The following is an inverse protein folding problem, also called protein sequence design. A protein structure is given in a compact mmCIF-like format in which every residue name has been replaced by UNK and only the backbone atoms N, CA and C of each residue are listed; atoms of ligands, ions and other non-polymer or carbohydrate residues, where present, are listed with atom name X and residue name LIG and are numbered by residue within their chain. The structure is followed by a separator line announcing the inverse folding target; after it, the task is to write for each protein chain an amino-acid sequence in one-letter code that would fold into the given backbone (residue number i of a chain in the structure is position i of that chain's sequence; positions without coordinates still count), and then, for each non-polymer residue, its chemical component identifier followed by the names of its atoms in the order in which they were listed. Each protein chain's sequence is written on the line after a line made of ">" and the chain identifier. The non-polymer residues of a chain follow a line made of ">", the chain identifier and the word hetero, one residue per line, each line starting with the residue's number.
data_IF_105115958143
#
_entry.id   IF_105115958143
#
_cell.length_a   1.000
_cell.length_b   1.000
_cell.length_c   1.000
_cell.angle_alpha   90.00
_cell.angle_beta   90.00
_cell.angle_gamma   90.00
#
_symmetry.space_group_name_H-M   'P 1'
#
loop_
_entity.id
_entity.type
_entity.pdbx_description
1 polymer ?
#
# COMPACT_ATOMS: atom_id res chain seq x y z
N UNK A 1 18.67 -26.90 -11.86
CA UNK A 1 18.14 -26.70 -10.86
C UNK A 1 17.39 -25.09 -10.88
N UNK A 2 15.82 -25.31 -11.04
CA UNK A 2 14.90 -24.26 -10.28
C UNK A 2 14.54 -24.40 -8.85
N UNK A 3 14.21 -23.82 -8.18
CA UNK A 3 13.33 -23.93 -7.26
C UNK A 3 12.05 -22.94 -7.27
N UNK A 4 11.33 -24.16 -7.39
CA UNK A 4 10.05 -23.82 -7.66
C UNK A 4 9.40 -22.62 -6.31
N UNK A 5 8.92 -22.05 -6.34
CA UNK A 5 8.43 -20.70 -5.39
C UNK A 5 7.09 -21.26 -4.92
N UNK A 6 6.15 -21.54 -3.67
CA UNK A 6 5.22 -22.59 -3.57
C UNK A 6 3.71 -21.51 -3.62
N UNK A 7 4.09 -20.45 -4.06
CA UNK A 7 2.60 -19.04 -3.45
C UNK A 7 1.79 -19.06 -4.75
N UNK A 8 2.13 -19.68 -5.69
CA UNK A 8 0.81 -19.34 -6.82
C UNK A 8 -0.46 -20.38 -6.73
N UNK A 9 -1.29 -20.30 -5.62
CA UNK A 9 -2.41 -20.42 -5.46
C UNK A 9 -3.66 -19.65 -4.77
N UNK A 10 -3.91 -18.42 -5.07
CA UNK A 10 -4.68 -17.60 -4.98
C UNK A 10 -4.98 -16.38 -6.10
N UNK A 11 -4.94 -16.79 -7.63
CA UNK A 11 -5.81 -16.00 -8.71
C UNK A 11 -7.01 -16.76 -9.13
N UNK A 12 -7.80 -17.06 -8.69
CA UNK A 12 -9.54 -17.38 -9.07
C UNK A 12 -10.63 -17.01 -8.80
N UNK A 13 -10.91 -15.80 -8.76
CA UNK A 13 -12.21 -15.15 -8.42
C UNK A 13 -12.26 -14.86 -10.04
N UNK A 14 -12.76 -15.40 -10.92
CA UNK A 14 -13.44 -15.04 -11.99
C UNK A 14 -14.73 -14.46 -11.84
N UNK A 15 -15.12 -13.17 -12.42
CA UNK A 15 -16.13 -12.68 -12.82
C UNK A 15 -17.60 -13.93 -12.98
N UNK A 16 -18.71 -13.79 -12.43
CA UNK A 16 -19.64 -13.96 -12.86
C UNK A 16 -21.16 -13.75 -11.19
N UNK A 17 -21.74 -12.40 -11.95
CA UNK A 17 -23.30 -12.53 -11.26
C UNK A 17 -23.54 -13.69 -10.64
N UNK A 18 -24.52 -12.72 -9.47
CA UNK A 18 -25.63 -13.77 -8.86
C UNK A 18 -25.61 -14.45 -7.42
N UNK A 19 -25.84 -13.66 -6.43
CA UNK A 19 -26.70 -15.37 -5.38
C UNK A 19 -26.38 -16.42 -5.66
N UNK A 20 -25.59 -16.95 -4.68
CA UNK A 20 -25.91 -18.40 -3.65
C UNK A 20 -24.99 -18.26 -2.08
N UNK A 21 -25.93 -17.95 -1.18
CA UNK A 21 -26.26 -18.84 -0.32
C UNK A 21 -25.39 -19.99 -0.18
N UNK A 22 -24.38 -20.13 1.09
CA UNK A 22 -23.80 -20.95 1.44
C UNK A 22 -24.57 -21.88 2.50
N UNK A 23 -25.48 -22.95 1.97
CA UNK A 23 -26.04 -23.56 3.04
C UNK A 23 -25.21 -25.01 3.27
N UNK A 24 -26.04 -25.41 4.08
CA UNK A 24 -25.46 -26.74 5.17
C UNK A 24 -24.78 -26.17 6.84
N UNK A 25 -25.66 -26.72 7.63
CA UNK A 25 -26.34 -28.42 7.95
C UNK A 25 -27.58 -28.15 9.20
N UNK A 26 -28.30 -29.49 8.92
CA UNK A 26 -29.22 -29.81 9.78
C UNK A 26 -28.79 -30.46 10.60
N UNK A 27 -29.17 -30.01 12.16
CA UNK A 27 -29.03 -31.03 13.26
C UNK A 27 -30.12 -30.96 14.23
N UNK A 28 -31.10 -32.31 14.18
CA UNK A 28 -32.31 -32.00 14.86
C UNK A 28 -32.08 -32.22 16.69
N UNK A 29 -33.10 -31.35 17.45
CA UNK A 29 -34.22 -32.35 17.98
C UNK A 29 -34.27 -31.39 19.45
N UNK A 30 -35.60 -31.56 19.52
CA UNK A 30 -36.42 -31.40 20.34
C UNK A 30 -36.16 -31.05 21.82
N UNK A 31 -36.83 -29.87 22.37
CA UNK A 31 -37.61 -30.26 23.84
C UNK A 31 -38.46 -29.18 24.12
N UNK A 32 -39.83 -29.43 24.05
CA UNK A 32 -40.66 -28.74 24.70
C UNK A 32 -41.07 -28.81 26.35
N UNK A 33 -40.78 -27.81 26.95
CA UNK A 33 -41.42 -27.94 28.36
C UNK A 33 -41.75 -26.47 28.67
N UNK A 34 -42.85 -26.16 29.00
CA UNK A 34 -43.52 -24.70 29.85
C UNK A 34 -43.48 -25.18 30.95
N UNK A 35 -42.54 -24.15 31.71
CA UNK A 35 -42.50 -23.58 33.15
C UNK A 35 -42.94 -21.69 33.04
N UNK A 36 -44.14 -21.71 33.88
CA UNK A 36 -43.99 -20.31 34.09
C UNK A 36 -43.65 -20.06 35.92
N UNK A 37 -42.75 -18.74 35.43
CA UNK A 37 -42.67 -18.21 37.07
C UNK A 37 -41.32 -18.07 37.11
N UNK A 38 -40.99 -16.76 37.78
CA UNK A 38 -39.70 -16.28 38.32
C UNK A 38 -38.57 -15.34 37.34
N UNK A 39 -38.39 -13.69 37.19
CA UNK A 39 -37.28 -13.22 36.87
C UNK A 39 -35.89 -14.00 37.78
N UNK A 40 -35.27 -13.62 37.15
CA UNK A 40 -33.90 -13.16 37.03
C UNK A 40 -32.90 -13.63 35.90
N UNK A 41 -32.45 -12.92 35.79
CA UNK A 41 -30.44 -13.60 35.20
C UNK A 41 -30.31 -13.92 34.13
N UNK A 42 -29.52 -13.09 33.24
CA UNK A 42 -28.30 -13.27 32.19
C UNK A 42 -29.08 -14.09 31.08
N UNK A 43 -29.23 -14.05 30.21
CA UNK A 43 -28.43 -14.30 28.94
C UNK A 43 -28.03 -13.69 27.65
N UNK A 44 -27.02 -13.77 26.72
CA UNK A 44 -27.22 -13.81 25.26
C UNK A 44 -28.13 -12.99 24.31
N UNK A 45 -27.34 -11.96 23.43
CA UNK A 45 -26.07 -12.19 23.10
C UNK A 45 -26.17 -11.20 21.97
N UNK A 46 -25.59 -10.04 21.39
CA UNK A 46 -25.22 -9.96 20.21
C UNK A 46 -23.63 -8.59 20.20
N UNK A 47 -22.92 -9.77 20.68
CA UNK A 47 -21.69 -9.53 19.99
C UNK A 47 -21.80 -9.64 18.46
N UNK A 48 -22.41 -8.40 18.09
CA UNK A 48 -22.01 -8.04 16.73
C UNK A 48 -20.70 -7.50 16.78
N UNK A 49 -19.83 -8.16 16.90
CA UNK A 49 -18.38 -7.95 16.34
C UNK A 49 -18.69 -8.26 14.87
N UNK A 50 -19.30 -7.10 14.22
CA UNK A 50 -18.44 -7.18 12.68
C UNK A 50 -17.00 -6.92 13.01
N UNK A 51 -16.18 -8.13 12.92
CA UNK A 51 -15.23 -8.27 12.35
C UNK A 51 -14.82 -8.31 11.08
N UNK A 52 -14.76 -6.70 10.49
CA UNK A 52 -14.77 -6.32 9.37
C UNK A 52 -13.23 -6.23 9.91
N UNK A 53 -12.43 -6.90 9.96
CA UNK A 53 -11.00 -7.35 9.81
C UNK A 53 -10.78 -7.02 8.50
N UNK A 54 -10.80 -5.70 8.09
CA UNK A 54 -10.06 -5.67 6.83
C UNK A 54 -8.38 -6.49 6.44
N UNK A 55 -8.78 -7.57 6.44
CA UNK A 55 -7.54 -8.28 6.06
C UNK A 55 -6.83 -7.40 4.80
N UNK A 56 -5.56 -6.41 5.90
CA UNK A 56 -4.83 -5.54 5.31
C UNK A 56 -3.92 -6.43 4.48
N UNK A 57 -3.88 -6.71 2.89
CA UNK A 57 -3.38 -7.55 1.74
C UNK A 57 -1.55 -7.16 2.35
N UNK A 58 -1.05 -7.78 3.22
CA UNK A 58 0.40 -7.99 3.23
C UNK A 58 0.84 -8.52 2.44
N UNK A 59 2.45 -7.99 1.89
CA UNK A 59 3.12 -8.60 0.94
C UNK A 59 4.78 -8.54 1.70
N UNK A 60 5.27 -10.02 1.73
CA UNK A 60 6.47 -9.57 2.03
C UNK A 60 7.61 -9.96 1.01
N UNK A 61 8.93 -9.19 1.45
CA UNK A 61 10.14 -9.57 0.74
C UNK A 61 10.10 -7.78 -0.12
N UNK A 62 10.72 -8.40 -0.50
CA UNK A 62 11.62 -6.78 -1.21
C UNK A 62 11.22 -6.96 -2.79
N UNK A 63 10.74 -5.96 -3.13
CA UNK A 63 9.98 -5.69 -4.72
C UNK A 63 11.21 -4.72 -5.26
N UNK A 64 11.57 -5.22 -6.82
CA UNK A 64 12.48 -4.35 -7.66
C UNK A 64 11.42 -4.12 -8.60
N UNK A 65 10.59 -2.65 -9.21
CA UNK A 65 10.33 -2.51 -10.35
C UNK A 65 11.40 -1.49 -11.32
N UNK A 66 11.83 -2.63 -12.25
CA UNK A 66 12.46 -1.86 -13.15
C UNK A 66 12.20 -1.94 -14.72
N UNK A 67 13.58 -1.34 -15.64
CA UNK A 67 12.84 -1.67 -17.17
C UNK A 67 12.43 -2.50 -17.66
N UNK A 68 12.99 -4.26 -17.06
CA UNK A 68 12.72 -5.36 -17.64
C UNK A 68 11.48 -5.46 -17.35
N UNK A 69 10.30 -5.56 -16.68
CA UNK A 69 9.11 -6.26 -16.66
C UNK A 69 8.59 -5.38 -15.62
N UNK A 70 8.22 -4.26 -15.80
CA UNK A 70 7.99 -2.68 -14.87
C UNK A 70 6.09 -3.46 -15.24
N UNK A 71 5.55 -3.66 -15.74
CA UNK A 71 3.87 -4.34 -15.62
C UNK A 71 3.93 -5.62 -14.73
N UNK A 72 4.86 -6.52 -15.04
CA UNK A 72 5.16 -7.18 -13.67
C UNK A 72 5.08 -6.95 -12.58
N UNK A 73 5.85 -6.38 -12.31
CA UNK A 73 6.17 -5.97 -10.82
C UNK A 73 5.58 -4.76 -10.45
N UNK A 74 5.05 -3.74 -11.05
CA UNK A 74 3.78 -3.40 -10.71
C UNK A 74 2.62 -4.55 -9.88
N UNK A 75 2.29 -5.48 -11.61
CA UNK A 75 0.86 -5.96 -10.93
C UNK A 75 1.32 -7.08 -9.79
N UNK A 76 2.54 -7.22 -9.30
CA UNK A 76 3.07 -8.02 -7.95
C UNK A 76 2.22 -7.29 -6.88
N UNK A 77 2.90 -5.77 -6.76
CA UNK A 77 2.63 -4.89 -5.94
C UNK A 77 0.75 -4.00 -5.81
N UNK A 78 -0.01 -4.85 -6.99
CA UNK A 78 -1.02 -3.73 -6.66
C UNK A 78 -1.78 -3.94 -5.97
N UNK A 79 -2.08 -5.44 -5.41
CA UNK A 79 -3.03 -5.54 -4.03
C UNK A 79 -2.45 -5.42 -2.56
N UNK A 80 -1.02 -4.92 -2.75
CA UNK A 80 -0.43 -4.46 -1.40
C UNK A 80 -0.57 -3.60 -0.95
N UNK A 81 -1.22 -4.14 0.53
CA UNK A 81 -1.34 -2.50 1.19
C UNK A 81 -0.39 -2.69 2.31
N UNK A 82 0.35 -3.10 2.51
CA UNK A 82 1.51 -3.38 3.62
C UNK A 82 2.75 -4.15 2.65
N UNK A 83 3.83 -3.12 2.54
CA UNK A 83 4.83 -4.14 1.92
C UNK A 83 5.70 -4.19 3.22
N UNK A 84 5.85 -5.39 3.90
CA UNK A 84 7.01 -5.89 5.08
C UNK A 84 8.15 -6.25 3.73
N UNK A 85 9.33 -5.49 3.78
CA UNK A 85 10.76 -5.54 2.86
C UNK A 85 10.95 -4.12 2.22
N UNK A 86 12.06 -3.85 1.44
CA UNK A 86 12.26 -2.89 0.49
C UNK A 86 11.27 -2.91 -0.94
N UNK A 87 10.87 -1.39 -0.92
CA UNK A 87 10.30 -1.57 -2.30
C UNK A 87 11.45 -0.53 -3.30
N UNK A 88 12.07 -1.33 -4.96
CA UNK A 88 12.99 0.27 -5.35
C UNK A 88 12.51 0.00 -6.78
N UNK A 89 11.67 1.02 -6.94
CA UNK A 89 11.25 1.60 -8.22
C UNK A 89 12.39 2.71 -8.82
N UNK A 90 13.33 1.81 -10.07
CA UNK A 90 14.43 2.13 -10.33
C UNK A 90 14.64 2.27 -11.75
N UNK A 91 15.32 3.46 -12.77
CA UNK A 91 15.39 3.10 -14.23
C UNK A 91 14.14 2.66 -15.42
N UNK A 92 13.44 3.02 -14.54
CA UNK A 92 11.98 2.97 -15.73
C UNK A 92 11.92 3.43 -16.48
N UNK A 93 12.04 3.02 -18.18
CA UNK A 93 12.10 3.80 -18.72
C UNK A 93 10.12 4.38 -19.79
N UNK A 94 9.84 3.61 -19.38
CA UNK A 94 7.71 3.42 -20.20
C UNK A 94 7.06 3.84 -18.88
N UNK A 95 7.12 3.53 -17.26
CA UNK A 95 6.41 3.83 -16.53
C UNK A 95 5.93 5.65 -16.26
N UNK A 96 4.69 5.79 -16.60
CA UNK A 96 4.87 7.40 -16.62
C UNK A 96 3.87 7.58 -15.39
N UNK A 97 3.51 6.88 -14.51
CA UNK A 97 2.57 6.88 -12.96
C UNK A 97 2.70 5.59 -11.86
N UNK A 98 2.47 5.38 -10.73
CA UNK A 98 2.20 4.61 -9.94
C UNK A 98 1.14 4.30 -9.68
N UNK A 99 0.00 4.41 -10.08
CA UNK A 99 -1.33 3.87 -9.95
C UNK A 99 -1.83 2.37 -9.77
N UNK A 100 -0.67 1.61 -9.63
CA UNK A 100 -0.69 0.24 -9.22
C UNK A 100 -0.71 0.46 -7.89
N UNK A 101 0.19 1.35 -7.44
CA UNK A 101 0.48 1.20 -5.63
C UNK A 101 -0.81 1.90 -5.19
N UNK A 102 -2.21 2.23 -5.66
CA UNK A 102 -3.13 2.86 -5.14
C UNK A 102 -3.39 2.43 -3.21
N UNK A 103 -3.34 1.22 -3.51
CA UNK A 103 -3.53 0.60 -1.92
C UNK A 103 -2.17 0.82 -0.97
N UNK A 104 -1.24 1.08 -1.30
CA UNK A 104 0.22 0.91 -0.54
C UNK A 104 0.08 2.08 0.48
N UNK A 105 -0.04 1.16 1.58
CA UNK A 105 -0.35 2.84 3.05
C UNK A 105 1.09 2.65 4.11
N UNK A 106 2.06 1.61 3.75
CA UNK A 106 2.53 1.37 4.52
C UNK A 106 3.56 0.63 3.57
N UNK A 107 5.23 0.65 3.74
CA UNK A 107 6.14 0.12 3.23
C UNK A 107 7.30 -0.13 4.81
N UNK A 108 7.80 -1.14 5.29
CA UNK A 108 8.54 -1.15 6.79
C UNK A 108 9.94 -0.92 6.25
N UNK A 109 10.34 -1.25 4.58
CA UNK A 109 11.67 -1.04 4.65
C UNK A 109 12.10 0.26 3.91
N UNK A 110 13.00 -0.05 2.86
CA UNK A 110 13.70 1.48 2.29
C UNK A 110 12.20 1.67 1.46
N UNK A 111 11.95 3.12 0.69
CA UNK A 111 11.04 2.98 -0.87
C UNK A 111 12.33 4.39 -1.57
N UNK A 112 13.05 3.58 -2.35
CA UNK A 112 13.51 4.57 -3.84
C UNK A 112 12.78 4.16 -5.13
N UNK A 113 12.40 5.91 -5.26
CA UNK A 113 12.21 6.04 -6.46
C UNK A 113 12.87 6.63 -7.55
N UNK A 114 13.94 6.15 -8.24
CA UNK A 114 15.14 7.00 -8.54
C UNK A 114 15.29 6.47 -10.04
N UNK A 115 15.71 7.65 -10.64
CA UNK A 115 16.24 6.88 -12.50
C UNK A 115 14.87 6.88 -13.30
N UNK A 116 13.66 7.11 -12.96
CA UNK A 116 12.86 6.60 -13.70
C UNK A 116 12.24 8.00 -15.08
N UNK A 117 13.11 7.98 -15.98
CA UNK A 117 12.89 9.06 -17.06
C UNK A 117 12.00 9.20 -17.21
N UNK A 118 10.65 8.45 -17.41
CA UNK A 118 8.96 8.40 -17.73
C UNK A 118 8.35 8.85 -16.77
N UNK A 119 8.80 8.50 -15.65
CA UNK A 119 7.72 8.85 -14.63
C UNK A 119 6.87 10.76 -14.41
N UNK A 120 6.10 10.67 -14.43
CA UNK A 120 5.54 12.31 -14.49
C UNK A 120 5.42 13.17 -13.27
N UNK A 121 4.59 11.77 -12.44
CA UNK A 121 3.95 11.70 -10.90
C UNK A 121 4.11 10.56 -10.16
N UNK A 122 3.40 10.67 -8.97
CA UNK A 122 3.91 9.90 -8.15
C UNK A 122 2.15 9.09 -7.74
N UNK A 123 1.75 9.60 -8.95
CA UNK A 123 0.05 9.44 -8.36
C UNK A 123 -0.16 7.79 -8.07
N UNK A 124 -0.82 7.27 -7.14
CA UNK A 124 -0.78 6.07 -6.76
C UNK A 124 0.19 6.10 -5.35
N UNK A 125 0.48 6.71 -4.85
CA UNK A 125 1.24 7.03 -3.20
C UNK A 125 0.09 7.93 -2.32
N UNK A 126 -0.96 7.96 -2.67
CA UNK A 126 -2.07 8.69 -1.86
C UNK A 126 -2.08 8.28 -0.34
N UNK A 127 -2.02 7.74 -0.53
CA UNK A 127 -2.32 6.57 1.01
C UNK A 127 -0.99 5.70 1.29
N UNK A 128 -0.21 6.30 1.15
CA UNK A 128 1.05 5.97 1.91
C UNK A 128 1.27 6.75 3.29
N UNK A 129 1.36 6.65 4.14
CA UNK A 129 1.02 7.07 5.17
C UNK A 129 2.72 7.08 5.85
N UNK A 130 3.26 5.80 5.94
CA UNK A 130 4.81 5.27 6.33
C UNK A 130 5.83 5.04 5.57
N UNK A 131 6.67 5.25 5.80
CA UNK A 131 7.96 4.62 5.42
C UNK A 131 8.63 4.19 6.47
N UNK A 132 9.18 2.59 7.16
CA UNK A 132 9.79 2.09 8.22
C UNK A 132 11.66 2.60 7.97
N UNK A 133 12.29 2.69 6.32
CA UNK A 133 13.64 2.72 6.67
C UNK A 133 13.43 4.23 5.47
N UNK A 134 14.32 4.58 4.67
CA UNK A 134 14.88 6.01 4.05
C UNK A 134 13.63 5.52 3.11
N UNK A 135 13.18 7.18 2.75
CA UNK A 135 12.48 7.67 1.27
C UNK A 135 13.20 8.18 0.32
N UNK A 136 13.87 7.79 -0.72
CA UNK A 136 14.96 8.34 -1.88
C UNK A 136 13.81 8.59 -2.64
N UNK A 137 13.27 9.82 -3.49
CA UNK A 137 13.15 10.36 -4.76
C UNK A 137 13.45 11.36 -5.41
N UNK A 138 15.15 10.99 -6.43
CA UNK A 138 15.66 10.84 -6.62
C UNK A 138 15.74 11.40 -8.44
N UNK A 139 16.68 11.99 -8.96
CA UNK A 139 17.02 12.06 -10.54
C UNK A 139 15.76 11.71 -11.74
N UNK A 140 14.43 11.69 -11.11
CA UNK A 140 13.74 11.79 -11.87
C UNK A 140 13.35 13.04 -13.08
N UNK A 141 13.82 12.71 -14.13
CA UNK A 141 14.00 13.82 -15.03
C UNK A 141 12.81 14.66 -15.32
N UNK A 142 11.50 14.04 -15.74
CA UNK A 142 10.34 14.30 -15.93
C UNK A 142 9.35 14.31 -14.99
N UNK A 143 10.11 14.20 -13.51
CA UNK A 143 8.91 14.51 -12.44
C UNK A 143 8.29 15.67 -12.29
N UNK A 144 6.96 15.99 -12.03
CA UNK A 144 6.34 17.42 -12.33
C UNK A 144 5.83 17.82 -10.25
N UNK A 145 5.65 16.40 -9.97
CA UNK A 145 4.95 16.94 -8.76
C UNK A 145 5.53 15.52 -8.06
N UNK A 146 4.71 16.09 -6.27
CA UNK A 146 4.95 14.92 -5.49
C UNK A 146 3.98 15.00 -4.31
N UNK A 147 2.77 15.79 -4.60
CA UNK A 147 1.97 16.11 -3.94
C UNK A 147 0.75 15.00 -3.54
N UNK A 148 1.10 14.43 -4.00
CA UNK A 148 0.18 12.79 -3.53
C UNK A 148 0.86 12.23 -2.30
N UNK A 149 1.72 12.31 -2.24
CA UNK A 149 2.79 12.12 -0.99
C UNK A 149 2.05 13.16 0.69
N UNK A 150 1.09 13.87 0.18
CA UNK A 150 0.72 14.61 1.00
C UNK A 150 0.28 13.53 2.43
N UNK A 151 -0.37 12.78 2.45
CA UNK A 151 -0.23 11.28 3.39
C UNK A 151 0.49 11.14 4.48
N UNK A 152 2.08 10.96 4.12
CA UNK A 152 3.22 10.47 4.09
C UNK A 152 3.45 11.61 5.64
N UNK A 153 3.43 10.85 7.36
CA UNK A 153 3.41 11.23 8.15
C UNK A 153 4.79 10.61 9.05
N UNK A 154 5.47 9.86 8.33
CA UNK A 154 6.04 8.98 8.89
C UNK A 154 7.09 8.61 8.19
N UNK A 155 8.53 8.54 7.91
CA UNK A 155 9.85 8.08 7.68
C UNK A 155 11.01 7.73 8.77
N UNK A 156 11.19 6.64 9.04
CA UNK A 156 12.10 6.14 9.96
C UNK A 156 13.64 6.61 9.78
N UNK A 157 14.07 6.46 8.96
CA UNK A 157 15.46 6.76 8.43
C UNK A 157 15.19 8.56 7.48
N UNK A 158 15.68 8.72 6.11
CA UNK A 158 16.00 9.91 5.57
C UNK A 158 14.72 10.01 5.02
N UNK A 159 14.11 11.11 4.50
CA UNK A 159 13.01 11.66 3.74
C UNK A 159 13.94 12.41 2.68
N UNK A 160 14.11 11.59 1.42
CA UNK A 160 15.19 12.82 0.42
C UNK A 160 14.54 12.84 -0.96
N UNK A 161 14.40 14.18 -1.24
CA UNK A 161 13.70 14.61 -2.02
C UNK A 161 14.52 15.16 -2.98
N UNK A 162 15.63 14.91 -3.79
CA UNK A 162 16.61 15.82 -4.77
C UNK A 162 16.68 15.13 -6.09
N UNK A 163 17.23 16.51 -6.83
CA UNK A 163 17.37 16.12 -8.34
C UNK A 163 16.67 16.15 -9.43
N UNK A 164 15.67 16.30 -8.95
CA UNK A 164 14.30 16.40 -9.86
C UNK A 164 13.61 17.61 -11.00
N UNK A 165 14.83 17.97 -11.58
CA UNK A 165 14.77 19.21 -12.31
C UNK A 165 13.26 19.76 -12.95
N UNK A 166 12.15 19.03 -13.00
CA UNK A 166 11.19 19.71 -13.79
C UNK A 166 10.18 19.56 -12.72
N UNK A 167 10.51 19.32 -11.26
CA UNK A 167 9.34 19.68 -10.23
C UNK A 167 9.57 20.42 -9.82
N UNK A 168 8.66 21.01 -8.98
CA UNK A 168 8.62 22.46 -8.21
C UNK A 168 9.26 22.37 -6.73
N UNK A 169 10.39 22.48 -5.86
CA UNK A 169 11.05 22.78 -4.89
C UNK A 169 10.27 22.60 -4.04
N UNK A 170 9.06 24.06 -3.57
CA UNK A 170 7.88 23.90 -3.00
C UNK A 170 6.68 23.00 -3.03
N UNK A 171 6.86 22.22 -4.09
CA UNK A 171 6.10 20.71 -4.05
C UNK A 171 6.56 19.95 -2.84
N UNK A 172 8.64 19.47 -2.79
CA UNK A 172 9.12 18.61 -2.44
C UNK A 172 8.97 19.25 -1.03
N UNK A 173 8.77 21.09 -0.13
CA UNK A 173 9.03 21.23 1.13
C UNK A 173 7.74 21.01 1.50
N UNK A 174 6.45 20.72 0.65
CA UNK A 174 5.28 20.83 0.86
C UNK A 174 5.08 19.39 2.06
N UNK A 175 5.67 18.39 1.29
CA UNK A 175 5.44 16.81 1.94
C UNK A 175 6.78 16.75 2.92
N UNK A 176 7.64 17.70 3.28
CA UNK A 176 8.32 17.64 4.27
C UNK A 176 7.96 18.47 5.40
N UNK A 177 7.24 19.53 5.37
CA UNK A 177 6.78 20.30 6.21
C UNK A 177 5.54 19.48 6.84
N UNK A 178 4.62 18.29 5.80
CA UNK A 178 3.28 17.61 6.41
C UNK A 178 4.31 16.54 7.08
N UNK A 179 5.49 15.89 7.00
CA UNK A 179 5.88 14.96 7.70
C UNK A 179 6.27 15.10 8.93
N UNK A 180 5.15 14.14 9.96
CA UNK A 180 5.64 14.67 11.65
C UNK A 180 6.59 13.97 12.10
N UNK A 181 6.64 12.86 11.63
CA UNK A 181 7.98 11.80 11.89
C UNK A 181 8.82 11.72 11.05
N UNK A 182 9.79 12.42 10.94
CA UNK A 182 11.11 12.79 9.41
C UNK A 182 12.11 12.68 10.30
N UNK A 183 13.06 12.32 10.88
CA UNK A 183 13.89 12.36 11.60
C UNK A 183 15.54 13.32 10.97
N UNK A 184 15.37 12.58 9.73
CA UNK A 184 16.61 13.41 8.40
C UNK A 184 15.78 13.68 7.19
N UNK A 185 15.88 15.05 6.86
CA UNK A 185 15.46 15.62 5.52
C UNK A 185 16.43 15.80 4.79
N UNK A 186 16.18 15.35 3.24
CA UNK A 186 17.30 16.50 2.57
C UNK A 186 16.18 16.95 1.41
N UNK A 187 16.05 18.36 1.13
CA UNK A 187 15.98 18.77 -0.42
C UNK A 187 16.80 19.03 -1.25
N UNK A 188 17.02 19.12 -3.04
CA UNK A 188 17.91 20.51 -3.50
C UNK A 188 17.53 19.64 -4.54
N UNK A 189 18.29 20.75 -5.67
CA UNK A 189 18.65 20.66 -6.78
C UNK A 189 17.09 20.13 -7.90
N UNK A 190 16.24 20.48 -7.28
CA UNK A 190 15.04 20.51 -8.10
C UNK A 190 14.69 21.83 -8.74
N UNK A 191 13.26 22.34 -9.62
CA UNK A 191 12.84 23.51 -9.90
C UNK A 191 12.67 24.17 -9.14
N UNK A 192 13.86 25.29 -8.85
CA UNK A 192 13.55 26.46 -8.06
C UNK A 192 12.54 27.64 -8.87
N UNK A 193 12.75 28.11 -10.25
CA UNK A 193 12.18 28.89 -10.87
C UNK A 193 10.59 28.78 -11.39
N UNK A 194 9.88 28.32 -10.31
CA UNK A 194 8.28 27.56 -10.22
C UNK A 194 8.23 28.91 -9.02
#
# INVERSE_FOLDING_TARGET
>A
MRRENPWILFAGCLLLSSLAACDEHNGDDDDSSATNGTVDDDDTGDDGSGDDDTEVATCTGDYLVDSLNTDEDLAALAACSVVEGDVHIVGSTTMANLTALSNLTEVTGELEICHNDALINVLGLSSLTRVGGDLDICHNFALLDVADLSALSSVGGTLIIEENPLMCQSTADAVIEGCTSCPNVRTGDNNEDC
#
